data_IF_159683143739
#
_entry.id   IF_159683143739
#
_cell.length_a   1.000
_cell.length_b   1.000
_cell.length_c   1.000
_cell.angle_alpha   90.00
_cell.angle_beta   90.00
_cell.angle_gamma   90.00
#
_symmetry.space_group_name_H-M   'P 1'
#
loop_
_entity.id
_entity.type
_entity.pdbx_description
1 polymer ?
#
# COMPACT_ATOMS: atom_id res chain seq x y z
N UNK A 1 11.93 -13.95 -9.82
CA UNK A 1 10.64 -13.37 -10.13
C UNK A 1 10.83 -13.32 -11.45
N UNK A 2 9.37 -13.46 -12.14
CA UNK A 2 9.32 -13.29 -13.42
C UNK A 2 9.32 -11.77 -13.67
N UNK A 3 9.58 -11.34 -15.34
CA UNK A 3 9.67 -10.38 -15.68
C UNK A 3 8.20 -9.39 -15.76
N UNK A 4 7.59 -10.46 -16.39
CA UNK A 4 5.91 -10.34 -16.22
C UNK A 4 5.47 -9.76 -14.37
N UNK A 5 6.09 -10.39 -13.53
CA UNK A 5 5.37 -9.99 -12.58
C UNK A 5 5.46 -8.75 -12.08
N UNK A 6 7.23 -8.48 -12.48
CA UNK A 6 7.87 -7.03 -12.07
C UNK A 6 6.97 -6.35 -12.89
N UNK A 7 7.00 -5.87 -14.25
CA UNK A 7 5.86 -4.76 -14.59
C UNK A 7 4.66 -4.65 -14.70
N UNK A 8 4.19 -5.98 -14.06
CA UNK A 8 2.56 -6.00 -13.40
C UNK A 8 2.41 -4.88 -12.46
N UNK A 9 3.73 -5.07 -11.15
CA UNK A 9 3.69 -4.69 -10.22
C UNK A 9 3.86 -3.27 -9.88
N UNK A 10 5.01 -2.97 -11.31
CA UNK A 10 5.72 -1.39 -11.43
C UNK A 10 3.85 -0.77 -12.40
N UNK A 11 3.08 -1.48 -13.34
CA UNK A 11 2.15 -0.65 -13.60
C UNK A 11 1.32 -0.27 -12.73
N UNK A 12 0.65 -1.86 -11.79
CA UNK A 12 -0.64 -1.21 -10.70
C UNK A 12 -0.07 -0.21 -9.50
N UNK A 13 1.52 0.00 -9.33
CA UNK A 13 1.90 1.16 -8.51
C UNK A 13 2.17 2.64 -8.99
N UNK A 14 2.53 2.47 -9.84
CA UNK A 14 2.37 3.54 -11.24
C UNK A 14 0.74 4.15 -11.32
N UNK A 15 0.10 3.45 -11.33
CA UNK A 15 -1.43 3.64 -11.66
C UNK A 15 -2.10 4.76 -10.78
N UNK A 16 -1.50 4.43 -9.75
CA UNK A 16 -2.67 5.81 -8.48
C UNK A 16 -1.62 7.30 -8.40
N UNK A 17 0.09 7.27 -8.73
CA UNK A 17 0.45 8.22 -9.35
C UNK A 17 -0.05 9.22 -10.23
N UNK A 18 -0.36 8.29 -11.49
CA UNK A 18 -0.87 8.71 -13.09
C UNK A 18 -2.42 9.07 -12.32
N UNK A 19 -3.18 8.96 -12.00
CA UNK A 19 -4.37 9.04 -11.71
C UNK A 19 -4.66 10.58 -11.05
N UNK A 20 -3.72 10.71 -9.70
CA UNK A 20 -3.59 11.62 -8.80
C UNK A 20 -3.17 13.19 -9.86
N UNK A 21 -2.09 12.15 -10.34
CA UNK A 21 -1.10 13.82 -10.78
C UNK A 21 -1.98 14.45 -11.98
N UNK A 22 -2.34 13.95 -12.66
CA UNK A 22 -3.61 14.01 -13.38
C UNK A 22 -4.97 14.91 -13.59
N UNK A 23 -5.09 14.56 -11.65
CA UNK A 23 -6.65 15.45 -10.87
C UNK A 23 -6.08 16.49 -10.09
N UNK A 24 -4.89 16.71 -10.29
CA UNK A 24 -3.91 17.62 -9.20
C UNK A 24 -4.93 18.71 -8.74
N UNK A 25 -4.66 19.56 -10.47
CA UNK A 25 -5.67 20.75 -10.47
C UNK A 25 -6.42 20.71 -10.01
N UNK A 26 -7.79 20.36 -9.70
CA UNK A 26 -8.88 20.43 -9.71
C UNK A 26 -9.41 19.15 -8.11
N UNK A 27 -8.34 18.94 -7.80
CA UNK A 27 -8.58 18.65 -6.14
C UNK A 27 -9.09 19.82 -4.89
N UNK A 28 -10.12 19.80 -4.03
CA UNK A 28 -10.03 20.97 -3.07
C UNK A 28 -9.17 21.81 -2.91
N UNK A 29 -9.29 22.44 -1.65
CA UNK A 29 -8.28 23.75 -0.68
C UNK A 29 -7.62 22.45 0.37
N UNK A 30 -7.93 21.56 0.43
CA UNK A 30 -8.55 21.03 1.93
C UNK A 30 -8.74 19.21 1.54
N UNK A 31 -7.52 18.07 1.86
CA UNK A 31 -7.58 17.08 1.97
C UNK A 31 -7.53 16.27 2.87
N UNK A 32 -8.15 15.17 3.21
CA UNK A 32 -8.35 14.49 4.68
C UNK A 32 -6.83 14.20 5.11
N UNK A 33 -6.64 14.32 5.67
CA UNK A 33 -4.74 14.15 6.36
C UNK A 33 -4.87 12.89 7.35
N UNK A 34 -5.89 12.89 8.36
CA UNK A 34 -6.02 11.60 8.98
C UNK A 34 -7.68 10.77 9.41
N UNK A 35 -7.74 9.57 8.76
CA UNK A 35 -9.05 8.95 9.31
C UNK A 35 -9.39 8.46 10.75
N UNK A 36 -9.87 9.15 11.58
CA UNK A 36 -10.21 7.75 13.10
C UNK A 36 -11.25 7.54 12.68
N UNK A 37 -11.60 5.67 12.04
CA UNK A 37 -12.65 5.37 11.89
C UNK A 37 -13.25 4.77 13.03
N UNK A 38 -12.73 5.09 14.51
CA UNK A 38 -13.70 5.23 15.29
C UNK A 38 -14.04 6.55 15.97
N UNK A 39 -13.89 7.43 15.86
CA UNK A 39 -14.37 8.63 16.28
C UNK A 39 -14.94 9.24 15.15
N UNK A 40 -15.15 9.00 13.95
CA UNK A 40 -15.85 9.77 12.85
C UNK A 40 -15.32 11.29 12.15
N UNK A 41 -14.17 11.41 13.12
CA UNK A 41 -13.43 12.69 12.98
C UNK A 41 -12.64 12.45 11.97
N UNK A 42 -12.71 13.28 10.47
CA UNK A 42 -11.55 13.15 9.81
C UNK A 42 -10.31 14.61 10.12
N UNK A 43 -9.19 14.30 10.53
CA UNK A 43 -8.24 16.09 10.28
C UNK A 43 -8.27 16.31 8.97
N UNK A 44 -8.03 17.44 8.63
CA UNK A 44 -8.16 18.24 7.18
C UNK A 44 -6.62 18.69 6.97
N UNK A 45 -6.16 18.95 6.31
CA UNK A 45 -4.75 19.71 5.91
C UNK A 45 -5.11 20.11 4.61
N UNK A 46 -4.05 21.43 4.32
CA UNK A 46 -4.13 22.13 3.22
C UNK A 46 -3.30 21.29 1.98
N UNK A 47 -4.07 21.40 0.57
CA UNK A 47 -4.01 20.60 -0.24
C UNK A 47 -1.90 20.78 -0.94
N UNK A 48 -1.65 19.73 -1.05
CA UNK A 48 0.30 20.24 -1.55
C UNK A 48 0.58 18.36 -2.00
N UNK A 49 1.54 18.93 -3.13
CA UNK A 49 2.54 17.24 -3.74
C UNK A 49 2.31 16.51 -2.56
N UNK A 50 2.45 16.72 -1.04
CA UNK A 50 2.72 15.47 -0.36
C UNK A 50 1.73 15.05 0.18
N UNK A 51 0.52 15.77 1.11
CA UNK A 51 -0.66 15.75 1.13
C UNK A 51 -1.13 14.28 -0.01
N UNK A 52 -1.09 14.91 -1.67
CA UNK A 52 -1.96 13.80 -2.25
C UNK A 52 -1.25 12.36 -3.09
N UNK A 53 0.21 13.16 -2.81
CA UNK A 53 0.99 11.43 -2.90
C UNK A 53 1.59 10.49 -1.73
N UNK A 54 1.10 10.96 -0.73
CA UNK A 54 1.80 10.52 0.50
C UNK A 54 1.15 9.06 1.12
N UNK A 55 -0.09 8.80 0.44
CA UNK A 55 -0.94 7.66 0.58
C UNK A 55 -0.45 6.30 -0.41
N UNK A 56 -0.60 7.13 -1.68
CA UNK A 56 0.23 6.40 -2.89
C UNK A 56 1.36 5.86 -2.39
N UNK A 57 2.61 6.90 -2.41
CA UNK A 57 4.25 6.67 -1.48
C UNK A 57 4.03 5.72 -0.34
N UNK A 58 3.11 5.65 0.83
CA UNK A 58 2.68 4.32 1.38
C UNK A 58 2.62 2.94 1.29
N UNK A 59 2.09 2.84 -0.06
CA UNK A 59 1.46 2.15 -0.50
C UNK A 59 2.32 1.35 -1.28
N UNK A 60 3.18 2.23 -2.27
CA UNK A 60 4.80 1.71 -3.12
C UNK A 60 5.46 1.10 -2.02
N UNK A 61 6.12 1.75 -0.75
CA UNK A 61 6.70 1.34 0.46
C UNK A 61 6.45 -0.06 0.92
N UNK A 62 5.23 -0.46 1.15
CA UNK A 62 4.76 -1.22 1.58
C UNK A 62 4.95 -2.56 0.34
N UNK A 63 4.66 -2.18 -1.02
CA UNK A 63 4.81 -2.98 -2.13
C UNK A 63 5.86 -3.28 -2.37
N UNK A 64 6.93 -2.58 -1.92
CA UNK A 64 8.43 -2.98 -2.16
C UNK A 64 9.21 -3.39 -1.17
N UNK A 65 8.67 -3.26 0.30
CA UNK A 65 8.83 -4.77 1.00
C UNK A 65 8.53 -5.77 0.82
N UNK A 66 6.68 -5.87 0.25
CA UNK A 66 6.53 -7.24 0.22
C UNK A 66 7.28 -7.78 -1.39
N UNK A 67 7.52 -7.09 -2.79
CA UNK A 67 8.84 -7.41 -3.65
C UNK A 67 10.05 -8.44 -3.20
N UNK A 68 10.30 -7.23 -2.39
CA UNK A 68 12.21 -7.50 -1.88
C UNK A 68 11.81 -8.89 -0.97
N UNK A 69 10.93 -9.20 -0.01
CA UNK A 69 10.92 -10.27 0.26
C UNK A 69 10.17 -11.50 -0.82
N UNK A 70 10.08 -10.99 -1.47
CA UNK A 70 9.11 -11.99 -2.86
C UNK A 70 10.44 -12.51 -3.35
N UNK A 71 11.50 -11.47 -3.41
CA UNK A 71 12.84 -12.08 -4.07
C UNK A 71 13.70 -13.19 -3.50
N UNK A 72 13.37 -13.38 -2.55
CA UNK A 72 14.28 -14.27 -1.63
C UNK A 72 13.10 -15.45 -1.58
N UNK A 73 12.17 -15.68 -2.21
CA UNK A 73 11.56 -17.31 -2.29
C UNK A 73 12.64 -18.17 -2.95
N UNK A 74 13.31 -18.21 -3.71
CA UNK A 74 14.56 -18.50 -4.33
C UNK A 74 15.92 -19.74 -3.09
N UNK A 75 15.70 -18.93 -2.07
CA UNK A 75 16.41 -19.47 -0.94
C UNK A 75 15.90 -20.48 -0.21
N UNK A 76 14.51 -21.16 -0.27
CA UNK A 76 13.86 -22.07 -0.05
C UNK A 76 14.16 -23.42 -0.93
N UNK A 77 14.71 -24.42 -0.72
CA UNK A 77 14.88 -25.30 -1.63
C UNK A 77 13.94 -26.13 -1.47
N UNK A 78 12.91 -26.43 -0.59
CA UNK A 78 11.61 -27.02 -0.44
C UNK A 78 10.60 -26.47 -1.51
N UNK A 79 10.31 -27.09 -2.98
CA UNK A 79 9.18 -26.69 -3.78
C UNK A 79 8.14 -26.37 -2.95
N UNK A 80 7.55 -26.92 -2.20
CA UNK A 80 6.12 -26.51 -1.03
C UNK A 80 6.43 -25.73 -0.24
N UNK A 81 7.42 -25.42 0.46
CA UNK A 81 7.67 -24.16 1.16
C UNK A 81 8.13 -22.84 0.59
N UNK A 82 8.70 -22.97 -0.54
CA UNK A 82 8.72 -21.81 -1.66
C UNK A 82 7.15 -21.15 -2.29
N UNK A 83 6.53 -22.25 -2.48
CA UNK A 83 5.67 -21.97 -3.25
C UNK A 83 4.76 -21.22 -2.37
N UNK A 84 4.32 -21.95 -1.23
CA UNK A 84 3.76 -21.47 -0.22
C UNK A 84 4.33 -19.51 0.16
N UNK A 85 5.72 -19.37 0.22
CA UNK A 85 6.59 -18.43 0.59
C UNK A 85 6.18 -17.43 -0.49
N UNK A 86 6.18 -17.43 -1.55
CA UNK A 86 5.96 -16.49 -2.60
C UNK A 86 4.80 -16.27 -2.90
N UNK A 87 3.97 -17.02 -2.75
CA UNK A 87 2.47 -16.74 -2.86
C UNK A 87 1.54 -16.09 -1.65
N UNK A 88 2.15 -16.25 -0.40
CA UNK A 88 1.63 -14.69 0.17
C UNK A 88 2.29 -13.96 -0.17
N UNK A 89 3.96 -13.22 -0.51
CA UNK A 89 4.14 -12.16 -0.82
C UNK A 89 3.33 -11.48 -2.24
N UNK A 90 3.42 -12.04 -3.30
CA UNK A 90 2.57 -12.30 -4.36
C UNK A 90 1.31 -11.59 -3.45
N UNK A 91 0.38 -12.16 -3.01
CA UNK A 91 -0.63 -11.71 -2.51
C UNK A 91 -1.34 -10.54 -2.12
N UNK A 92 0.17 -10.34 -1.08
CA UNK A 92 0.30 -9.09 -0.30
C UNK A 92 0.69 -7.82 -1.23
N UNK A 93 1.28 -8.31 -2.05
CA UNK A 93 2.21 -7.46 -3.36
C UNK A 93 0.71 -6.66 -4.35
N UNK A 94 -0.07 -7.81 -4.56
CA UNK A 94 -1.42 -7.69 -5.28
C UNK A 94 -2.48 -6.87 -4.37
N UNK A 95 -3.00 -7.20 -3.22
CA UNK A 95 -3.76 -6.43 -2.29
C UNK A 95 -3.31 -5.05 -2.24
N UNK A 96 -1.63 -4.75 -1.91
CA UNK A 96 -1.78 -3.57 -1.52
C UNK A 96 -1.32 -2.37 -2.72
N UNK A 97 -1.22 -3.53 -4.42
CA UNK A 97 -1.65 -2.70 -4.99
C UNK A 97 -3.02 -2.26 -5.46
N UNK A 98 -3.99 -3.22 -5.14
CA UNK A 98 -5.01 -2.76 -5.91
C UNK A 98 -5.73 -1.79 -4.51
N UNK A 99 -5.19 -1.56 -3.35
CA UNK A 99 -5.45 -0.98 -2.09
C UNK A 99 -5.48 0.53 -2.79
N UNK A 100 -4.05 0.70 -3.12
CA UNK A 100 -3.60 1.75 -3.46
C UNK A 100 -3.79 2.72 -4.88
N UNK A 101 -4.82 1.93 -5.75
CA UNK A 101 -5.30 2.31 -6.60
C UNK A 101 -6.87 2.45 -6.32
N UNK A 102 -7.29 1.98 -5.39
CA UNK A 102 -9.14 2.17 -4.42
C UNK A 102 -9.34 3.75 -4.17
N UNK A 103 -7.60 3.52 -3.23
CA UNK A 103 -7.11 4.68 -2.32
C UNK A 103 -7.26 6.01 -3.13
N UNK A 104 -6.45 5.66 -4.21
CA UNK A 104 -6.23 6.94 -5.52
C UNK A 104 -7.80 7.19 -6.00
N UNK A 105 -8.53 6.41 -6.56
CA UNK A 105 -9.76 6.89 -7.23
C UNK A 105 -10.98 7.71 -6.01
N UNK A 106 -10.66 7.12 -4.58
CA UNK A 106 -11.27 7.51 -3.57
C UNK A 106 -10.99 9.33 -3.15
N UNK A 107 -9.02 9.22 -3.50
CA UNK A 107 -9.09 11.03 -3.39
C UNK A 107 -9.17 11.55 -4.91
N UNK A 108 -9.16 10.96 -5.69
CA UNK A 108 -9.55 11.38 -6.96
C UNK A 108 -10.57 12.56 -7.33
N UNK A 109 -10.86 13.21 -7.98
CA UNK A 109 -12.38 14.47 -8.67
C UNK A 109 -13.16 13.30 -8.41
N UNK A 110 -13.51 12.53 -8.88
CA UNK A 110 -14.43 11.55 -9.39
C UNK A 110 -15.26 11.13 -8.08
N UNK A 111 -14.32 10.67 -6.78
CA UNK A 111 -15.33 10.54 -5.65
C UNK A 111 -15.64 11.68 -4.53
N UNK A 112 -14.30 13.06 -5.51
CA UNK A 112 -15.06 14.28 -4.60
C UNK A 112 -16.21 15.01 -5.24
N UNK A 113 -17.24 14.56 -6.35
CA UNK A 113 -18.08 15.26 -6.90
C UNK A 113 -19.58 15.40 -5.34
N UNK A 114 -20.25 16.74 -5.32
CA UNK A 114 -21.13 16.79 -4.15
C UNK A 114 -22.25 15.89 -3.72
N UNK A 115 -22.54 14.82 -5.29
CA UNK A 115 -23.38 14.32 -5.57
C UNK A 115 -23.10 12.70 -5.27
N UNK A 116 -21.49 12.45 -4.70
CA UNK A 116 -21.21 10.93 -5.19
C UNK A 116 -20.71 10.33 -3.77
N UNK A 117 -21.38 10.83 -2.81
CA UNK A 117 -21.02 10.60 -1.60
C UNK A 117 -20.94 8.67 -1.46
N UNK A 118 -21.91 8.01 -2.34
CA UNK A 118 -21.92 6.60 -2.19
C UNK A 118 -20.97 5.74 -2.97
N UNK A 119 -20.31 6.81 -3.81
CA UNK A 119 -18.87 6.20 -4.62
C UNK A 119 -17.66 6.31 -3.43
N UNK A 120 -17.84 7.25 -2.92
CA UNK A 120 -16.71 7.43 -2.04
C UNK A 120 -16.86 6.55 -0.67
N UNK A 121 -17.94 6.16 -0.14
CA UNK A 121 -17.95 5.26 0.78
C UNK A 121 -18.04 3.60 0.11
N UNK A 122 -18.13 3.42 -1.06
CA UNK A 122 -18.25 2.00 -2.15
C UNK A 122 -16.69 2.06 -1.98
N UNK A 123 -15.99 3.48 -2.67
CA UNK A 123 -14.18 3.10 -2.67
C UNK A 123 -13.62 2.24 -1.23
N UNK A 124 -13.92 3.51 -0.11
CA UNK A 124 -14.10 2.81 1.31
C UNK A 124 -13.97 1.17 1.04
N UNK A 125 -15.40 0.93 0.99
CA UNK A 125 -15.29 -0.01 1.93
C UNK A 125 -14.45 -1.24 1.01
N UNK A 126 -14.53 -1.20 -0.66
CA UNK A 126 -13.38 -2.09 -1.14
C UNK A 126 -11.91 -2.17 -0.73
N UNK A 127 -11.36 -0.95 -0.68
CA UNK A 127 -10.38 -0.42 0.72
C UNK A 127 -10.55 -1.63 1.48
N UNK A 128 -11.33 -1.47 2.20
CA UNK A 128 -11.16 -2.51 3.63
C UNK A 128 -11.47 -3.85 3.48
N UNK A 129 -12.45 -4.05 2.55
CA UNK A 129 -12.52 -5.67 1.69
C UNK A 129 -11.05 -5.90 1.00
N UNK A 130 -10.63 -4.66 0.81
CA UNK A 130 -9.21 -5.73 -0.10
C UNK A 130 -7.78 -5.94 0.83
N UNK A 131 -8.34 -4.91 2.32
CA UNK A 131 -7.14 -5.28 2.79
C UNK A 131 -7.36 -6.79 3.57
N UNK A 132 -8.72 -6.85 4.13
CA UNK A 132 -9.05 -7.90 4.99
C UNK A 132 -8.97 -9.20 4.19
N UNK A 133 -9.52 -9.40 2.91
CA UNK A 133 -9.17 -10.30 1.91
C UNK A 133 -7.68 -10.67 1.43
N UNK A 134 -6.96 -9.46 1.49
CA UNK A 134 -5.91 -10.04 1.22
C UNK A 134 -5.07 -10.46 2.28
N UNK A 135 -5.05 -10.06 3.53
CA UNK A 135 -4.49 -10.67 4.35
C UNK A 135 -5.24 -11.92 5.29
N UNK A 136 -6.37 -12.23 5.19
CA UNK A 136 -7.21 -13.35 5.02
C UNK A 136 -6.22 -14.63 3.87
N UNK A 137 -6.36 -14.18 2.55
CA UNK A 137 -5.41 -15.10 1.91
C UNK A 137 -4.28 -15.41 1.78
N UNK A 138 -3.39 -14.55 1.96
CA UNK A 138 -1.83 -14.67 2.56
C UNK A 138 -2.10 -15.40 3.88
N UNK A 139 -2.81 -15.39 5.27
CA UNK A 139 -2.50 -15.90 5.86
C UNK A 139 -3.39 -18.09 5.37
N UNK A 140 -4.07 -17.91 4.82
CA UNK A 140 -4.40 -18.71 4.23
C UNK A 140 -3.21 -19.83 3.81
N UNK A 141 -2.81 -19.20 3.01
CA UNK A 141 -1.64 -19.68 1.89
C UNK A 141 -0.36 -19.92 2.78
N UNK A 142 -0.42 -19.14 3.82
CA UNK A 142 0.60 -19.43 4.94
C UNK A 142 0.65 -20.58 5.82
N UNK A 143 -0.49 -21.03 6.07
CA UNK A 143 -0.55 -22.28 6.97
C UNK A 143 -0.18 -24.07 6.47
N UNK A 144 0.22 -23.52 5.33
CA UNK A 144 1.33 -24.79 4.42
C UNK A 144 2.73 -24.65 4.59
N UNK A 145 2.69 -23.47 5.92
CA UNK A 145 4.42 -23.36 6.26
C UNK A 145 5.03 -22.72 7.63
N UNK A 146 5.24 -23.76 8.36
CA UNK A 146 4.90 -23.70 10.03
C UNK A 146 6.33 -22.31 9.75
N UNK A 147 6.05 -21.47 10.50
CA UNK A 147 7.32 -20.37 11.55
C UNK A 147 7.80 -20.64 12.69
N UNK A 148 9.01 -20.91 12.27
CA UNK A 148 9.96 -19.36 11.72
C UNK A 148 10.61 -19.78 10.11
N UNK A 149 11.20 -19.42 9.57
CA UNK A 149 11.42 -19.50 8.20
C UNK A 149 12.90 -19.39 8.28
N UNK A 150 13.47 -20.54 8.70
CA UNK A 150 15.37 -20.85 9.03
C UNK A 150 15.94 -20.29 7.88
N UNK A 151 15.25 -20.46 6.35
CA UNK A 151 15.79 -20.51 5.19
C UNK A 151 15.78 -19.27 4.78
N UNK A 152 15.59 -17.96 5.59
CA UNK A 152 15.55 -17.04 5.04
C UNK A 152 16.63 -16.31 5.59
N UNK A 153 18.11 -16.05 5.00
CA UNK A 153 18.88 -15.17 5.16
C UNK A 153 19.04 -13.85 4.61
N UNK A 154 18.14 -12.96 4.74
CA UNK A 154 18.46 -11.50 4.51
C UNK A 154 19.86 -11.07 4.40
N UNK A 155 20.15 -10.42 4.00
CA UNK A 155 21.86 -9.81 3.50
C UNK A 155 21.84 -8.91 3.89
N UNK A 156 23.06 -8.37 4.35
CA UNK A 156 23.01 -6.66 5.30
C UNK A 156 22.27 -5.81 4.42
N UNK A 157 22.53 -5.56 2.73
CA UNK A 157 21.93 -4.84 1.71
C UNK A 157 20.30 -4.85 1.90
N UNK A 158 19.82 -6.10 2.09
CA UNK A 158 18.39 -6.58 2.42
C UNK A 158 17.53 -6.09 3.82
N UNK A 159 18.34 -5.69 4.49
CA UNK A 159 18.06 -5.21 5.95
C UNK A 159 18.16 -4.23 5.75
N UNK A 160 19.28 -3.20 5.23
CA UNK A 160 19.38 -1.66 5.58
C UNK A 160 18.44 -1.23 4.21
N UNK A 161 17.88 -1.56 3.17
CA UNK A 161 16.97 -1.20 2.18
C UNK A 161 15.46 -1.82 2.84
N UNK A 162 15.33 -2.48 3.72
CA UNK A 162 13.76 -2.36 4.16
C UNK A 162 13.82 -1.45 5.39
N UNK A 163 15.16 -1.44 6.39
CA UNK A 163 15.47 -0.14 7.22
C UNK A 163 14.99 0.92 6.79
N UNK A 164 15.67 1.54 5.92
CA UNK A 164 15.49 2.52 4.78
C UNK A 164 14.07 2.90 4.20
N UNK A 165 13.20 1.80 3.84
CA UNK A 165 11.49 2.16 3.74
C UNK A 165 10.97 1.94 4.39
N UNK A 166 11.03 1.12 5.86
CA UNK A 166 10.63 1.56 7.17
C UNK A 166 10.97 2.81 7.70
N UNK A 167 11.72 3.38 7.56
CA UNK A 167 12.24 4.83 8.36
C UNK A 167 10.98 5.46 7.01
N UNK A 168 11.61 5.48 5.98
CA UNK A 168 10.93 6.34 4.83
C UNK A 168 9.47 6.64 5.27
N UNK A 169 8.64 5.28 5.87
CA UNK A 169 7.44 5.47 5.88
C UNK A 169 7.13 6.01 7.32
N UNK A 170 7.89 5.94 8.31
CA UNK A 170 7.79 6.63 9.72
C UNK A 170 7.68 7.86 9.24
N UNK A 171 8.94 8.73 8.56
CA UNK A 171 8.70 10.02 8.29
C UNK A 171 7.27 10.93 7.54
N UNK A 172 6.79 9.95 6.78
CA UNK A 172 5.45 9.95 6.00
C UNK A 172 4.48 9.89 7.26
N UNK A 173 4.24 9.60 7.59
CA UNK A 173 3.39 9.17 8.98
C UNK A 173 3.48 10.25 9.94
N UNK A 174 4.47 10.74 10.48
CA UNK A 174 5.41 11.79 11.07
C UNK A 174 4.90 13.37 10.78
N UNK A 175 4.98 13.42 9.19
CA UNK A 175 4.99 14.92 8.30
C UNK A 175 3.64 14.53 8.41
N UNK A 176 2.99 13.87 7.83
CA UNK A 176 1.05 14.18 7.63
C UNK A 176 0.74 14.61 9.47
N UNK A 177 1.00 13.35 10.56
CA UNK A 177 0.34 14.13 11.46
C UNK A 177 0.48 15.16 12.41
N UNK A 178 1.96 15.62 11.60
CA UNK A 178 2.42 16.97 11.95
C UNK A 178 1.36 18.63 10.85
N UNK A 179 0.99 17.91 9.77
CA UNK A 179 0.54 19.01 8.72
C UNK A 179 -1.18 18.90 9.33
N UNK A 180 -1.69 17.65 9.98
CA UNK A 180 -3.00 17.40 10.37
C UNK A 180 -3.20 18.20 11.65
N UNK A 181 -2.48 18.73 12.42
CA UNK A 181 -2.18 19.31 13.74
C UNK A 181 -1.42 20.99 13.39
N UNK A 182 -1.79 21.50 12.76
CA UNK A 182 -0.98 23.19 12.88
C UNK A 182 -0.82 23.77 14.25
N UNK A 183 0.98 24.14 15.13
CA UNK A 183 0.02 24.11 16.17
C UNK A 183 0.00 25.47 16.34
#
# INVERSE_FOLDING_TARGET
MSRTTLTSALLLFAAPFLLLAAGYAAMPAELPALRNPFAGAVAVAPKSLFMVFRVPAMNLLRGLMSLLMLSHAADFPNPARRAAYANIFLTLTFAIACKSNFEALELSRLAQQPNSHALATLLTAATVLLVVAGLALAAIRGRGVPLPWPELRLSLRDKAALAGVFLLYVGIVIATSRMAHPA
#
